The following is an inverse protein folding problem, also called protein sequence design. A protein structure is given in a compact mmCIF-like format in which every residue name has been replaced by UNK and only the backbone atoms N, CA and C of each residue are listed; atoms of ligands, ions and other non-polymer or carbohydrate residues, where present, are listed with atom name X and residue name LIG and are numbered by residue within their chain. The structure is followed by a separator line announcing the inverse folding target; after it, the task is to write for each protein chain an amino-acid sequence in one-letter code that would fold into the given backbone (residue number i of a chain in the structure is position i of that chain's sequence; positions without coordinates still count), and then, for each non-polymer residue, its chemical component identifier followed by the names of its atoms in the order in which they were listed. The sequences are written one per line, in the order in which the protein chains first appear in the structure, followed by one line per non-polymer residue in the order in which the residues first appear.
data_IF_982982367847
#
_entry.id   IF_982982367847
#
_cell.length_a   1.000
_cell.length_b   1.000
_cell.length_c   1.000
_cell.angle_alpha   90.00
_cell.angle_beta   90.00
_cell.angle_gamma   90.00
#
_symmetry.space_group_name_H-M   'P 1'
#
loop_
_entity.id
_entity.type
_entity.pdbx_description
1 polymer ?
#
# COMPACT_ATOMS: atom_id res chain seq x y z
N UNK A 1 -34.92 -17.94 -17.05
CA UNK A 1 -35.58 -17.77 -18.28
C UNK A 1 -35.33 -15.92 -18.80
N UNK A 2 -34.03 -15.22 -19.22
CA UNK A 2 -33.92 -15.17 -20.63
C UNK A 2 -32.54 -15.79 -21.04
N UNK A 3 -32.85 -16.56 -22.33
CA UNK A 3 -31.85 -17.35 -22.67
C UNK A 3 -30.60 -16.96 -23.41
N UNK A 4 -29.41 -17.45 -23.99
CA UNK A 4 -28.17 -17.19 -24.61
C UNK A 4 -28.31 -16.76 -25.78
N UNK A 5 -27.35 -16.10 -26.34
CA UNK A 5 -26.72 -16.01 -27.49
C UNK A 5 -25.52 -17.14 -27.97
N UNK A 6 -25.35 -18.13 -27.58
CA UNK A 6 -24.10 -18.65 -28.34
C UNK A 6 -24.07 -18.06 -29.56
N UNK A 7 -22.85 -17.70 -30.11
CA UNK A 7 -22.74 -17.29 -31.30
C UNK A 7 -22.49 -18.42 -32.42
N UNK A 8 -23.50 -18.27 -32.99
CA UNK A 8 -23.38 -19.19 -34.64
C UNK A 8 -22.70 -18.84 -35.66
N UNK A 9 -21.06 -19.28 -35.72
CA UNK A 9 -20.73 -19.01 -36.67
C UNK A 9 -21.16 -20.08 -37.78
N UNK A 10 -20.90 -19.00 -39.15
CA UNK A 10 -21.23 -20.05 -40.61
C UNK A 10 -20.26 -20.99 -40.60
N UNK A 11 -20.39 -22.04 -41.03
CA UNK A 11 -19.47 -23.31 -41.61
C UNK A 11 -19.21 -22.73 -42.89
N UNK A 12 -18.04 -22.55 -43.44
CA UNK A 12 -17.44 -22.69 -44.88
C UNK A 12 -15.58 -23.30 -44.38
N UNK A 13 -15.40 -24.83 -44.45
CA UNK A 13 -13.65 -25.14 -44.86
C UNK A 13 -12.67 -24.99 -44.13
N UNK A 14 -11.83 -26.00 -43.93
CA UNK A 14 -11.15 -25.62 -42.80
C UNK A 14 -9.79 -24.69 -43.34
N UNK A 15 -9.79 -23.48 -42.76
CA UNK A 15 -8.62 -22.70 -42.37
C UNK A 15 -8.58 -21.89 -41.29
N UNK A 16 -7.75 -22.31 -40.33
CA UNK A 16 -7.65 -22.28 -38.99
C UNK A 16 -8.13 -20.63 -38.61
N UNK A 17 -9.11 -21.18 -37.68
CA UNK A 17 -9.51 -20.12 -36.82
C UNK A 17 -8.01 -19.63 -35.72
N UNK A 18 -7.22 -18.96 -36.33
CA UNK A 18 -6.37 -18.09 -35.77
C UNK A 18 -6.98 -17.50 -34.72
N UNK A 19 -7.58 -17.56 -33.42
CA UNK A 19 -8.26 -16.73 -32.49
C UNK A 19 -7.03 -16.25 -32.47
N UNK A 20 -6.96 -15.11 -32.40
CA UNK A 20 -6.08 -13.91 -31.54
C UNK A 20 -5.62 -14.31 -30.06
N UNK A 21 -4.93 -15.03 -29.68
CA UNK A 21 -4.55 -15.12 -28.57
C UNK A 21 -4.04 -13.97 -27.78
N UNK A 22 -4.15 -12.91 -28.39
CA UNK A 22 -3.77 -11.71 -27.59
C UNK A 22 -4.40 -10.91 -26.78
N UNK A 23 -4.64 -11.44 -25.12
CA UNK A 23 -4.75 -10.90 -24.00
C UNK A 23 -4.33 -8.93 -24.32
N UNK A 24 -5.75 -8.31 -24.01
CA UNK A 24 -5.39 -6.80 -23.67
C UNK A 24 -4.73 -6.59 -22.50
N UNK A 25 -2.96 -6.45 -22.67
CA UNK A 25 -2.59 -6.58 -21.13
C UNK A 25 -2.55 -4.95 -20.54
N UNK A 26 -2.75 -4.05 -21.50
CA UNK A 26 -3.52 -2.77 -20.73
C UNK A 26 -4.18 -2.58 -19.80
N UNK A 27 -5.48 -2.95 -20.87
CA UNK A 27 -6.70 -3.20 -20.17
C UNK A 27 -7.20 -4.08 -18.66
N UNK A 28 -6.24 -5.05 -18.89
CA UNK A 28 -5.87 -5.73 -17.74
C UNK A 28 -5.64 -4.83 -16.08
N UNK A 29 -4.20 -4.36 -16.87
CA UNK A 29 -3.04 -3.84 -15.58
C UNK A 29 -4.33 -2.35 -15.30
N UNK A 30 -5.26 -2.24 -16.58
CA UNK A 30 -6.29 -0.14 -15.84
C UNK A 30 -7.43 -1.34 -15.17
N UNK A 31 -7.67 -2.68 -14.97
CA UNK A 31 -8.60 -3.15 -14.16
C UNK A 31 -7.89 -3.33 -12.75
N UNK A 32 -6.65 -3.89 -13.18
CA UNK A 32 -6.17 -4.24 -11.73
C UNK A 32 -5.90 -2.45 -11.13
N UNK A 33 -5.73 -1.65 -11.27
CA UNK A 33 -5.45 -0.38 -10.67
C UNK A 33 -6.98 0.28 -10.27
N UNK A 34 -8.16 -0.24 -11.37
CA UNK A 34 -9.72 0.29 -10.76
C UNK A 34 -9.79 -0.78 -9.34
N UNK A 35 -9.24 -2.25 -9.64
CA UNK A 35 -9.29 -2.56 -7.93
C UNK A 35 -9.07 -2.21 -6.56
N UNK A 36 -7.68 -1.43 -6.94
CA UNK A 36 -6.89 -0.56 -5.74
C UNK A 36 -7.86 0.57 -5.67
N UNK A 37 -7.98 1.56 -6.92
CA UNK A 37 -9.37 2.73 -6.52
C UNK A 37 -10.20 2.21 -5.30
N UNK A 38 -10.89 0.99 -5.85
CA UNK A 38 -12.08 0.18 -5.11
C UNK A 38 -12.09 0.25 -3.92
N UNK A 39 -10.70 -0.05 -3.35
CA UNK A 39 -10.34 -0.41 -2.05
C UNK A 39 -10.06 1.30 -1.23
N UNK A 40 -9.99 2.35 -1.75
CA UNK A 40 -10.06 3.37 -1.37
C UNK A 40 -10.95 3.64 0.04
N UNK A 41 -10.17 3.95 1.27
CA UNK A 41 -10.19 4.65 2.38
C UNK A 41 -10.44 6.07 2.44
N UNK A 42 -11.70 6.71 3.33
CA UNK A 42 -11.30 8.39 3.32
C UNK A 42 -11.67 9.06 1.79
N UNK A 43 -11.50 10.27 2.45
CA UNK A 43 -12.10 11.09 1.80
C UNK A 43 -11.69 10.91 0.15
N UNK A 44 -12.53 10.33 -0.94
CA UNK A 44 -12.48 10.17 -2.06
C UNK A 44 -11.77 11.22 -3.15
N UNK A 45 -10.70 10.91 -3.97
CA UNK A 45 -10.29 11.64 -4.38
C UNK A 45 -10.91 11.93 -6.00
N UNK A 46 -11.43 12.49 -6.95
CA UNK A 46 -12.47 13.14 -7.79
C UNK A 46 -11.48 12.52 -9.58
N UNK A 47 -10.29 11.47 -8.98
CA UNK A 47 -9.45 11.57 -10.23
C UNK A 47 -10.25 9.47 -9.81
N UNK A 48 -11.01 9.18 -9.09
CA UNK A 48 -11.20 8.06 -8.78
C UNK A 48 -12.33 7.44 -9.56
N UNK A 49 -11.77 6.05 -10.19
CA UNK A 49 -13.04 5.70 -11.18
C UNK A 49 -13.67 4.64 -10.61
N UNK A 50 -13.84 4.19 -9.17
CA UNK A 50 -14.63 3.27 -8.69
C UNK A 50 -15.56 4.38 -7.45
N UNK A 51 -16.50 4.28 -7.24
CA UNK A 51 -17.87 5.24 -6.92
C UNK A 51 -17.26 5.78 -5.36
N UNK A 52 -18.15 6.83 -5.32
CA UNK A 52 -17.69 7.09 -3.54
C UNK A 52 -17.86 6.94 -2.60
N UNK A 53 -17.00 6.59 -1.46
CA UNK A 53 -16.76 6.07 -0.65
C UNK A 53 -16.08 6.11 0.44
N UNK A 54 -17.02 6.58 1.43
CA UNK A 54 -16.92 6.59 2.93
C UNK A 54 -15.96 7.71 3.54
N UNK A 55 -16.14 8.62 4.55
CA UNK A 55 -15.54 10.26 5.76
C UNK A 55 -14.63 8.48 6.15
N UNK A 56 -14.53 7.00 6.58
CA UNK A 56 -13.86 6.31 7.34
C UNK A 56 -12.54 7.25 8.67
N UNK A 57 -12.99 6.69 9.80
CA UNK A 57 -12.31 7.81 11.21
C UNK A 57 -10.99 7.42 10.96
N UNK A 58 -10.59 8.73 11.38
CA UNK A 58 -9.04 8.99 11.39
C UNK A 58 -8.49 7.69 13.03
N UNK A 59 -8.90 7.16 13.20
CA UNK A 59 -8.73 6.53 14.54
C UNK A 59 -9.62 7.68 15.46
N UNK A 60 -9.33 7.08 16.42
CA UNK A 60 -9.70 7.32 17.99
C UNK A 60 -8.52 8.76 18.38
N UNK A 61 -8.42 9.99 18.02
CA UNK A 61 -7.52 11.11 18.46
C UNK A 61 -6.55 11.42 17.26
N UNK A 62 -6.50 11.32 16.28
CA UNK A 62 -5.55 11.98 14.95
C UNK A 62 -6.52 11.47 13.31
N UNK A 63 -6.21 12.32 12.66
CA UNK A 63 -6.36 12.02 11.42
C UNK A 63 -5.63 11.17 10.34
N UNK A 64 -6.08 9.72 10.67
CA UNK A 64 -5.75 8.40 9.61
C UNK A 64 -6.81 7.99 8.43
N UNK A 65 -7.34 9.00 7.92
CA UNK A 65 -8.47 8.99 6.89
C UNK A 65 -7.08 9.00 5.85
N UNK A 66 -7.69 8.03 4.69
CA UNK A 66 -7.19 7.33 3.16
C UNK A 66 -6.42 5.70 3.29
N UNK A 67 -5.61 5.68 2.46
CA UNK A 67 -5.50 3.97 2.70
C UNK A 67 -5.98 3.27 2.32
N UNK A 68 -6.27 1.73 2.35
CA UNK A 68 -6.50 1.24 1.63
C UNK A 68 -7.42 0.12 2.47
N UNK A 69 -8.86 -0.12 2.70
CA UNK A 69 -9.22 -1.88 2.84
C UNK A 69 -8.31 -2.63 2.64
N UNK A 70 -8.22 -3.64 3.19
CA UNK A 70 -7.31 -4.58 3.06
C UNK A 70 -7.77 -5.96 2.05
N UNK A 71 -9.02 -6.20 2.47
CA UNK A 71 -10.00 -6.98 1.47
C UNK A 71 -11.21 -6.49 1.60
N UNK A 72 -12.30 -7.37 1.47
CA UNK A 72 -14.17 -6.68 1.28
C UNK A 72 -14.28 -6.79 2.97
N UNK A 73 -13.45 -6.63 3.75
CA UNK A 73 -13.30 -6.03 5.45
C UNK A 73 -12.89 -4.59 5.12
N UNK A 74 -13.71 -3.81 6.24
CA UNK A 74 -13.09 -2.63 6.47
C UNK A 74 -11.95 -2.42 7.37
N UNK A 75 -10.76 -3.15 7.68
CA UNK A 75 -10.02 -3.12 8.25
C UNK A 75 -8.54 -2.53 7.36
N UNK A 76 -7.55 -1.52 8.51
CA UNK A 76 -6.40 -1.23 7.65
C UNK A 76 -5.65 -1.54 8.34
N UNK A 77 -4.33 -2.89 7.47
CA UNK A 77 -3.70 -3.61 8.06
C UNK A 77 -2.63 -3.24 7.44
N UNK A 78 -1.14 -2.90 8.26
CA UNK A 78 -0.26 -2.20 7.45
C UNK A 78 0.97 -3.17 7.14
N UNK A 79 0.90 -4.58 7.70
CA UNK A 79 2.01 -5.97 6.96
C UNK A 79 1.38 -5.66 5.48
N UNK A 80 0.23 -6.11 4.99
CA UNK A 80 -0.14 -6.40 3.76
C UNK A 80 -0.22 -4.97 3.19
N UNK A 81 -0.64 -4.21 3.54
CA UNK A 81 -0.60 -2.79 2.72
C UNK A 81 0.60 -2.34 2.91
N UNK A 82 1.85 -2.05 3.30
CA UNK A 82 2.91 -1.74 3.10
C UNK A 82 3.68 -3.08 2.08
N UNK A 83 3.36 -4.09 2.31
CA UNK A 83 3.94 -5.35 1.24
C UNK A 83 3.22 -4.80 -0.43
N UNK A 84 2.13 -4.91 -0.18
CA UNK A 84 1.59 -4.15 -1.75
C UNK A 84 1.73 -2.77 -2.57
N UNK A 85 2.52 -2.00 -1.41
CA UNK A 85 2.48 -0.69 -2.02
C UNK A 85 4.41 -0.73 -2.82
N UNK A 86 4.60 -1.12 -1.69
CA UNK A 86 6.24 -1.03 -2.61
C UNK A 86 6.30 -2.47 -3.75
N UNK A 87 5.56 -3.89 -3.51
CA UNK A 87 5.45 -4.40 -5.07
C UNK A 87 4.52 -3.37 -6.22
N UNK A 88 3.63 -2.46 -5.94
CA UNK A 88 2.90 -1.91 -7.21
C UNK A 88 4.03 -0.92 -7.34
N UNK A 89 4.92 0.10 -6.11
CA UNK A 89 6.18 0.82 -6.68
C UNK A 89 7.22 0.28 -7.41
N UNK A 90 7.40 -1.25 -6.87
CA UNK A 90 8.66 -1.83 -7.64
C UNK A 90 7.82 -2.37 -9.33
N UNK A 91 6.75 -2.99 -9.57
CA UNK A 91 6.09 -2.83 -10.97
C UNK A 91 6.15 -1.76 -11.78
N UNK A 92 5.73 -0.70 -11.34
CA UNK A 92 5.97 0.82 -11.97
C UNK A 92 6.92 1.00 -12.00
N UNK A 93 8.31 1.28 -11.40
CA UNK A 93 9.44 1.34 -11.38
C UNK A 93 10.37 0.67 -12.40
N UNK A 94 10.44 -0.94 -12.19
CA UNK A 94 11.05 -1.82 -13.30
C UNK A 94 10.52 -1.88 -14.68
N UNK A 95 8.95 -1.61 -14.28
CA UNK A 95 8.33 -1.81 -15.86
C UNK A 95 7.76 -0.11 -16.43
N UNK A 96 8.28 0.56 -16.38
CA UNK A 96 8.05 2.31 -16.30
C UNK A 96 7.11 2.24 -18.22
N UNK A 97 8.33 1.70 -19.43
CA UNK A 97 8.13 1.80 -20.49
C UNK A 97 6.71 1.03 -20.79
N UNK A 98 6.36 0.02 -19.91
CA UNK A 98 5.23 -0.66 -20.29
C UNK A 98 3.86 0.08 -19.70
N UNK A 99 3.95 0.71 -18.72
CA UNK A 99 2.92 1.12 -17.91
C UNK A 99 2.71 2.78 -18.55
N UNK A 100 3.31 2.87 -19.40
CA UNK A 100 3.37 4.28 -19.91
C UNK A 100 2.76 4.31 -21.29
N UNK A 101 3.19 2.35 -22.25
CA UNK A 101 2.70 2.81 -23.47
C UNK A 101 0.91 2.06 -23.27
N UNK A 102 0.90 1.57 -21.83
CA UNK A 102 -0.55 1.34 -21.54
C UNK A 102 -1.26 2.39 -20.95
N UNK A 103 -0.92 3.35 -21.06
CA UNK A 103 -1.69 4.67 -20.25
C UNK A 103 -1.87 4.47 -19.19
N UNK A 104 -0.97 3.78 -18.21
CA UNK A 104 -1.45 3.43 -16.57
C UNK A 104 0.01 4.09 -15.94
N UNK A 105 0.27 5.11 -16.27
CA UNK A 105 1.44 5.69 -15.46
C UNK A 105 1.19 6.62 -14.51
N UNK A 106 0.41 7.60 -15.18
CA UNK A 106 -0.03 8.30 -14.08
C UNK A 106 -1.63 7.82 -13.18
N UNK A 107 -2.27 6.82 -13.67
CA UNK A 107 -3.57 5.94 -12.78
C UNK A 107 -2.58 5.34 -11.27
N UNK A 108 -1.44 4.68 -11.44
CA UNK A 108 0.10 4.00 -10.92
C UNK A 108 0.55 4.91 -9.98
N UNK A 109 0.84 6.64 -10.53
CA UNK A 109 1.24 7.71 -9.43
C UNK A 109 0.18 7.66 -8.72
N UNK A 110 -1.21 8.19 -9.42
CA UNK A 110 -2.09 8.79 -8.47
C UNK A 110 -2.31 7.91 -7.23
N UNK A 111 -2.19 6.27 -7.69
CA UNK A 111 -2.52 5.72 -6.51
C UNK A 111 -1.21 5.05 -5.22
N UNK A 112 -0.19 5.65 -5.96
CA UNK A 112 0.71 5.12 -5.10
C UNK A 112 0.94 6.79 -4.29
N UNK A 113 0.45 8.07 -4.70
CA UNK A 113 0.42 9.10 -3.77
C UNK A 113 -0.46 9.19 -2.85
N UNK A 114 -1.98 8.76 -3.52
CA UNK A 114 -2.59 9.12 -2.16
C UNK A 114 -2.18 7.79 -1.29
N UNK A 115 -1.34 5.98 -1.41
CA UNK A 115 -1.04 5.67 -0.30
C UNK A 115 -0.14 6.56 0.44
N UNK A 116 0.95 7.36 -0.03
CA UNK A 116 1.95 7.91 0.79
C UNK A 116 1.69 8.68 1.41
N UNK A 117 0.67 9.93 1.38
CA UNK A 117 0.06 10.60 2.19
C UNK A 117 -1.03 10.12 3.53
N UNK A 118 -1.12 8.38 3.13
CA UNK A 118 -2.07 8.10 4.48
C UNK A 118 -0.73 7.33 5.12
N UNK A 119 0.42 6.84 4.73
CA UNK A 119 1.58 6.45 5.27
C UNK A 119 2.47 7.40 6.21
N UNK A 120 2.35 8.65 5.61
CA UNK A 120 3.11 9.85 6.27
C UNK A 120 1.69 10.35 7.67
N UNK A 121 0.58 10.02 7.41
CA UNK A 121 -0.21 9.98 9.01
C UNK A 121 -0.30 8.98 9.97
N UNK A 122 0.47 7.74 9.14
CA UNK A 122 0.33 6.52 9.79
C UNK A 122 1.82 6.57 10.93
N UNK A 123 2.85 7.53 10.30
CA UNK A 123 4.06 7.84 10.83
C UNK A 123 4.32 8.76 11.78
N UNK A 124 3.31 8.56 12.79
CA UNK A 124 3.18 9.70 13.66
C UNK A 124 3.60 10.11 14.58
N UNK A 125 4.97 9.49 15.09
CA UNK A 125 6.09 10.40 15.59
C UNK A 125 7.32 9.62 14.54
N UNK A 126 7.18 11.13 13.49
CA UNK A 126 8.82 10.85 12.95
C UNK A 126 9.76 11.51 13.58
N UNK A 127 11.15 10.61 13.67
CA UNK A 127 12.57 11.15 14.34
C UNK A 127 13.56 10.31 13.66
N UNK A 128 14.68 11.33 13.71
CA UNK A 128 15.98 10.89 13.96
C UNK A 128 16.65 10.14 14.55
N UNK A 129 15.99 10.01 15.91
CA UNK A 129 16.28 8.84 16.94
C UNK A 129 15.61 7.65 16.84
N UNK A 130 16.15 7.07 16.45
CA UNK A 130 15.43 5.56 15.85
C UNK A 130 14.41 5.02 17.21
N UNK A 131 14.49 4.92 18.02
CA UNK A 131 13.65 4.39 19.29
C UNK A 131 12.42 5.32 19.23
N UNK A 132 12.62 6.30 19.54
CA UNK A 132 11.29 7.69 19.36
C UNK A 132 10.24 7.87 18.51
N UNK A 133 10.49 6.65 17.28
CA UNK A 133 9.79 6.66 15.63
C UNK A 133 8.22 5.88 16.82
N UNK A 134 6.97 6.13 16.19
CA UNK A 134 6.06 5.84 16.37
C UNK A 134 5.13 5.12 14.98
N UNK A 135 4.53 4.23 14.58
CA UNK A 135 4.23 3.83 13.12
C UNK A 135 2.70 2.94 13.68
N UNK A 136 1.69 3.27 12.84
CA UNK A 136 0.57 2.83 13.37
C UNK A 136 0.48 1.18 12.74
N UNK A 137 -0.02 0.43 13.11
CA UNK A 137 0.31 -1.19 12.99
C UNK A 137 -1.06 -1.43 11.96
N UNK A 138 -2.18 -1.14 12.46
CA UNK A 138 -4.04 -1.53 12.51
C UNK A 138 -4.42 -0.55 12.62
N UNK A 139 -5.51 -0.23 11.86
CA UNK A 139 -6.94 0.96 12.12
C UNK A 139 -8.16 -0.14 12.31
N UNK A 140 -8.48 -0.05 13.38
CA UNK A 140 -9.84 -1.53 14.12
C UNK A 140 -9.39 -2.45 13.80
N UNK A 141 -10.87 -3.42 14.45
CA UNK A 141 -10.66 -4.85 15.33
C UNK A 141 -11.22 -5.24 14.34
N UNK A 142 -10.65 -7.40 14.62
CA UNK A 142 -11.35 -8.21 13.57
C UNK A 142 -12.89 -8.16 14.30
N UNK A 143 -13.32 -8.41 15.77
CA UNK A 143 -14.34 -8.46 16.53
C UNK A 143 -15.37 -7.51 15.96
N UNK A 144 -15.39 -5.99 15.67
CA UNK A 144 -16.18 -5.14 15.36
C UNK A 144 -16.07 -5.14 14.13
N UNK A 145 -15.18 -5.29 13.38
CA UNK A 145 -15.33 -4.97 11.47
C UNK A 145 -15.86 -6.35 10.42
N UNK A 146 -15.74 -7.14 10.85
CA UNK A 146 -16.67 -8.74 10.79
C UNK A 146 -17.48 -8.87 11.39
N UNK A 147 -18.05 -9.38 13.27
CA UNK A 147 -18.61 -9.64 13.91
C UNK A 147 -19.89 -8.80 13.94
N UNK A 148 -19.83 -7.40 13.82
CA UNK A 148 -20.60 -6.54 14.09
C UNK A 148 -21.63 -5.49 12.64
N UNK A 149 -20.77 -5.60 11.61
CA UNK A 149 -21.16 -4.87 10.46
C UNK A 149 -21.03 -5.65 9.32
N UNK A 150 -22.07 -5.57 8.66
CA UNK A 150 -21.83 -5.68 7.35
C UNK A 150 -22.55 -5.09 6.13
N UNK A 151 -21.95 -4.49 5.37
CA UNK A 151 -22.33 -3.39 4.82
C UNK A 151 -21.32 -2.36 3.83
N UNK A 152 -22.08 -1.52 3.47
CA UNK A 152 -20.98 0.03 2.43
C UNK A 152 -20.05 0.53 3.94
N UNK A 153 -18.94 0.69 3.56
CA UNK A 153 -17.68 1.62 4.22
C UNK A 153 -18.44 2.64 4.78
N UNK A 154 -19.02 3.37 3.85
CA UNK A 154 -19.41 4.77 4.07
C UNK A 154 -20.66 4.84 5.19
N UNK A 155 -21.56 3.64 5.39
CA UNK A 155 -22.53 3.40 6.17
C UNK A 155 -22.38 3.12 7.44
N UNK A 156 -21.30 2.64 7.90
CA UNK A 156 -20.50 1.92 9.02
C UNK A 156 -20.97 3.03 10.26
N UNK A 157 -21.36 2.76 11.45
CA UNK A 157 -21.34 3.64 12.29
C UNK A 157 -19.47 4.60 12.26
N UNK A 158 -19.55 5.27 13.26
CA UNK A 158 -18.10 5.81 13.43
C UNK A 158 -18.38 6.35 14.74
N UNK A 159 -17.19 5.89 15.34
CA UNK A 159 -17.18 6.21 16.83
C UNK A 159 -17.90 5.21 17.60
N UNK A 160 -18.04 5.76 18.98
CA UNK A 160 -18.42 4.68 19.89
C UNK A 160 -17.66 4.26 20.76
N UNK A 161 -17.93 3.38 22.25
CA UNK A 161 -17.24 2.69 22.86
C UNK A 161 -17.16 0.99 22.50
N UNK A 162 -15.95 0.49 22.97
CA UNK A 162 -15.75 -1.18 22.77
C UNK A 162 -16.81 -1.69 22.70
N UNK A 163 -17.76 -2.63 21.65
CA UNK A 163 -18.07 -3.58 21.41
C UNK A 163 -19.33 -2.77 20.83
N UNK A 164 -19.36 -1.61 20.04
CA UNK A 164 -20.18 -1.16 19.08
C UNK A 164 -19.69 -1.22 17.40
N UNK A 165 -20.97 -0.74 16.95
CA UNK A 165 -20.42 -1.31 15.19
C UNK A 165 -19.48 0.25 15.06
N UNK A 166 -19.22 0.85 15.38
CA UNK A 166 -18.48 2.11 15.50
C UNK A 166 -17.05 2.03 15.56
N UNK A 167 -16.90 1.15 16.70
CA UNK A 167 -15.42 1.13 17.49
C UNK A 167 -14.36 0.55 16.45
N UNK A 168 -13.31 1.31 16.34
CA UNK A 168 -12.34 1.43 15.65
C UNK A 168 -10.86 1.94 15.73
N UNK A 169 -10.76 1.00 16.77
CA UNK A 169 -9.16 1.27 17.55
C UNK A 169 -8.24 1.29 16.87
N UNK A 170 -6.98 2.75 16.80
CA UNK A 170 -5.87 2.44 16.29
C UNK A 170 -4.97 1.89 17.42
N UNK A 171 -4.21 0.85 16.79
CA UNK A 171 -2.87 0.07 17.33
C UNK A 171 -1.57 0.46 16.67
N UNK A 172 -0.17 0.93 17.40
CA UNK A 172 0.64 1.33 17.54
C UNK A 172 1.90 0.74 17.62
N UNK A 173 3.23 0.71 16.46
CA UNK A 173 3.85 0.49 17.10
C UNK A 173 4.99 1.40 17.95
N UNK A 174 5.74 1.14 18.63
CA UNK A 174 6.47 1.89 19.24
C UNK A 174 8.25 1.28 20.17
N UNK A 175 9.09 1.89 20.75
CA UNK A 175 10.04 1.24 21.38
C UNK A 175 9.56 0.24 22.24
N UNK A 176 7.98 0.35 22.88
CA UNK A 176 7.69 -0.72 23.57
C UNK A 176 6.84 -1.53 23.48
N UNK A 177 6.58 -2.09 22.34
CA UNK A 177 5.33 -2.53 21.01
C UNK A 177 6.13 -2.90 19.86
N UNK A 178 7.32 -3.64 19.62
CA UNK A 178 7.74 -3.71 18.50
C UNK A 178 6.88 -4.10 17.17
N UNK A 179 7.68 -3.74 16.21
CA UNK A 179 6.65 -4.18 15.09
C UNK A 179 7.67 -4.39 13.67
N UNK A 180 9.11 -4.84 13.42
CA UNK A 180 10.01 -4.48 12.46
C UNK A 180 9.59 -5.13 11.09
N UNK A 181 8.50 -5.96 11.01
CA UNK A 181 8.27 -6.82 10.00
C UNK A 181 7.49 -5.49 9.35
N UNK A 182 6.45 -5.22 9.92
CA UNK A 182 5.94 -3.98 9.41
C UNK A 182 6.46 -2.48 9.02
N UNK A 183 7.34 -2.34 9.93
CA UNK A 183 8.27 -0.69 10.31
C UNK A 183 9.52 -0.68 8.41
N UNK A 184 9.94 -1.95 8.62
CA UNK A 184 10.99 -1.83 7.61
C UNK A 184 10.37 -2.08 6.26
N UNK A 185 8.96 -3.13 6.29
CA UNK A 185 8.01 -2.69 5.03
C UNK A 185 7.50 -1.72 4.56
N UNK A 186 6.93 -0.78 5.72
CA UNK A 186 6.70 0.84 5.43
C UNK A 186 7.66 1.23 5.04
N UNK A 187 9.05 1.36 5.46
CA UNK A 187 10.12 1.74 4.61
C UNK A 187 10.70 1.59 3.18
N UNK A 188 10.31 0.12 2.49
CA UNK A 188 10.22 -0.55 1.65
C UNK A 188 9.31 0.64 0.68
N UNK A 189 7.78 0.76 0.79
CA UNK A 189 7.24 1.08 0.72
C UNK A 189 7.44 2.81 0.27
N UNK A 190 7.58 2.88 1.41
CA UNK A 190 8.09 5.03 1.25
C UNK A 190 9.30 5.06 0.20
N UNK A 191 10.15 4.39 0.34
CA UNK A 191 11.16 4.62 -1.09
C UNK A 191 11.25 4.12 -2.25
N UNK A 192 9.87 2.95 -2.54
CA UNK A 192 9.78 2.47 -3.86
C UNK A 192 8.67 3.81 -4.57
N UNK A 193 7.97 4.54 -3.68
CA UNK A 193 6.71 5.62 -3.66
C UNK A 193 7.42 6.50 -4.28
N UNK A 194 8.28 7.09 -3.23
CA UNK A 194 9.51 8.11 -3.58
C UNK A 194 9.96 8.50 -4.93
N UNK A 195 10.67 6.94 -5.19
CA UNK A 195 10.94 7.28 -6.75
C UNK A 195 10.34 6.65 -7.80
N UNK A 196 8.67 6.46 -7.69
CA UNK A 196 7.72 6.68 -8.98
C UNK A 196 7.86 8.45 -8.68
N UNK A 197 7.49 8.63 -7.29
CA UNK A 197 6.81 10.79 -7.59
C UNK A 197 8.03 11.31 -8.01
N UNK A 198 9.07 10.70 -8.19
CA UNK A 198 10.33 11.75 -8.91
C UNK A 198 10.31 11.58 -10.13
N UNK A 199 9.83 10.44 -10.73
CA UNK A 199 9.77 10.03 -12.20
C UNK A 199 8.85 11.48 -13.09
N UNK A 200 9.00 11.74 -14.60
CA UNK A 200 7.90 12.76 -15.10
C UNK A 200 6.51 12.35 -15.34
N UNK A 201 5.11 12.87 -15.22
CA UNK A 201 4.56 12.86 -15.30
C UNK A 201 3.27 13.78 -14.39
N UNK A 202 2.22 13.68 -14.69
CA UNK A 202 0.85 14.90 -13.89
C UNK A 202 0.97 14.26 -12.71
N UNK A 203 1.61 13.16 -11.46
CA UNK A 203 1.72 13.11 -10.51
C UNK A 203 3.01 13.23 -9.76
N UNK A 204 3.89 13.66 -11.00
CA UNK A 204 4.64 14.43 -10.23
C UNK A 204 4.99 15.09 -9.22
N UNK A 205 5.59 14.71 -7.68
CA UNK A 205 5.91 15.01 -6.46
C UNK A 205 6.89 14.92 -6.13
N UNK A 206 8.30 16.23 -6.28
CA UNK A 206 9.36 16.08 -5.15
C UNK A 206 9.55 16.61 -3.76
N UNK A 207 8.71 17.11 -3.98
CA UNK A 207 8.28 17.53 -2.05
C UNK A 207 8.02 16.11 -1.27
N UNK A 208 7.01 15.51 -1.70
CA UNK A 208 6.14 14.43 -1.38
C UNK A 208 7.17 13.21 -1.17
N UNK A 209 7.74 13.28 -2.43
CA UNK A 209 8.95 12.54 -2.78
C UNK A 209 9.84 12.31 -1.72
N UNK A 210 10.74 13.58 -1.70
CA UNK A 210 11.69 13.80 -0.48
C UNK A 210 11.34 13.55 1.29
N UNK A 211 9.90 14.33 1.39
CA UNK A 211 9.49 13.32 3.05
C UNK A 211 9.39 12.13 3.11
N UNK A 212 9.39 11.26 1.91
CA UNK A 212 8.82 9.51 2.03
C UNK A 212 10.25 8.78 1.88
N UNK A 213 11.52 9.41 1.63
CA UNK A 213 12.71 9.35 0.94
C UNK A 213 13.48 9.47 2.90
N UNK A 214 13.25 10.54 3.39
CA UNK A 214 13.50 11.04 5.18
C UNK A 214 12.80 9.56 6.06
N UNK A 215 11.29 9.64 5.83
CA UNK A 215 11.00 8.57 6.46
C UNK A 215 11.35 7.07 6.52
N UNK A 216 11.59 7.05 5.49
CA UNK A 216 11.87 5.69 4.66
C UNK A 216 13.10 5.57 5.81
N UNK A 217 13.92 6.04 5.81
CA UNK A 217 15.31 6.06 6.51
C UNK A 217 15.11 6.04 8.13
N UNK A 218 14.19 6.56 8.42
CA UNK A 218 13.77 7.00 10.05
C UNK A 218 13.12 5.48 10.22
N UNK A 219 12.10 5.24 9.40
CA UNK A 219 11.12 3.77 9.76
C UNK A 219 12.37 2.41 9.46
N UNK A 220 13.23 2.50 8.83
CA UNK A 220 14.40 1.32 8.65
C UNK A 220 15.52 1.59 9.93
N UNK A 221 15.90 2.63 10.29
CA UNK A 221 16.60 3.01 11.39
C UNK A 221 15.57 2.33 12.24
N UNK A 222 14.24 2.47 12.64
CA UNK A 222 13.57 2.43 13.90
C UNK A 222 13.87 0.77 14.25
N UNK A 223 13.24 0.24 12.79
CA UNK A 223 12.87 -1.55 12.47
C UNK A 223 14.66 -2.27 13.07
N UNK A 224 15.77 -1.43 12.43
CA UNK A 224 17.12 -2.05 13.69
C UNK A 224 16.92 -1.94 14.26
N UNK A 225 16.38 -0.75 14.89
CA UNK A 225 17.42 -0.43 16.97
C UNK A 225 15.97 -1.13 17.48
N UNK A 226 14.19 -1.35 17.45
CA UNK A 226 13.74 -2.35 18.11
C UNK A 226 13.20 -3.22 17.19
N UNK A 227 14.22 -4.57 17.34
CA UNK A 227 14.09 -5.66 16.85
C UNK A 227 12.51 -6.19 17.13
N UNK A 228 11.82 -6.98 16.37
CA UNK A 228 10.47 -7.59 17.02
C UNK A 228 9.47 -7.72 16.24
N UNK A 229 8.68 -8.92 16.04
CA UNK A 229 7.40 -9.29 15.59
C UNK A 229 6.20 -8.30 15.28
N UNK A 230 5.48 -7.48 14.74
CA UNK A 230 3.88 -6.99 15.68
C UNK A 230 3.32 -7.73 16.16
N UNK A 231 2.68 -7.54 17.12
CA UNK A 231 1.38 -8.57 17.92
C UNK A 231 0.37 -7.89 18.09
N UNK A 232 0.10 -8.83 17.10
CA UNK A 232 -1.70 -8.27 16.57
C UNK A 232 -2.95 -8.04 17.68
N UNK A 233 -3.45 -7.35 18.03
CA UNK A 233 -4.06 -6.84 19.11
C UNK A 233 -5.41 -7.52 18.92
N UNK A 234 -5.57 -8.91 18.97
CA UNK A 234 -6.92 -9.96 19.25
C UNK A 234 -6.60 -11.36 18.27
N UNK A 235 -7.89 -11.60 17.26
CA UNK A 235 -7.33 -13.12 16.33
C UNK A 235 -6.72 -12.51 15.36
N UNK A 236 -5.19 -13.10 15.16
CA UNK A 236 -4.45 -13.33 14.29
C UNK A 236 -4.91 -13.15 12.52
N UNK A 237 -4.66 -12.05 11.95
CA UNK A 237 -5.46 -12.02 10.36
C UNK A 237 -4.16 -12.05 9.60
N UNK A 238 -2.98 -11.42 9.68
CA UNK A 238 -1.97 -11.57 9.15
C UNK A 238 -0.55 -11.72 10.28
N UNK A 239 -0.62 -12.81 10.32
CA UNK A 239 0.71 -13.30 11.54
C UNK A 239 1.89 -13.39 10.89
N UNK A 240 2.76 -12.37 11.40
CA UNK A 240 4.38 -12.69 11.18
C UNK A 240 5.13 -13.69 11.54
N UNK A 241 5.67 -14.58 11.01
CA UNK A 241 6.70 -15.58 11.61
C UNK A 241 8.40 -15.22 11.71
N UNK A 242 8.40 -13.66 11.08
CA UNK A 242 10.35 -13.42 11.18
C UNK A 242 9.64 -12.10 10.72
N UNK A 243 11.00 -11.40 11.20
CA UNK A 243 11.33 -9.54 10.61
C UNK A 243 12.65 -9.44 10.07
N UNK A 244 13.46 -10.58 9.90
CA UNK A 244 15.09 -10.27 9.45
C UNK A 244 14.40 -10.55 7.69
N UNK A 245 13.92 -10.93 7.30
CA UNK A 245 13.56 -10.85 5.56
C UNK A 245 12.98 -9.19 5.45
N UNK A 246 12.13 -8.52 6.22
CA UNK A 246 11.16 -7.20 6.07
C UNK A 246 12.71 -6.43 6.08
N UNK A 247 13.66 -6.26 7.42
CA UNK A 247 14.88 -5.69 7.14
C UNK A 247 15.44 -5.21 6.22
N UNK A 248 15.73 -6.80 5.45
CA UNK A 248 16.75 -7.13 4.22
C UNK A 248 15.89 -6.60 2.95
N UNK A 249 14.47 -6.45 2.79
CA UNK A 249 13.79 -5.83 1.64
C UNK A 249 14.01 -4.11 1.73
N UNK A 250 13.80 -3.50 3.28
CA UNK A 250 13.62 -2.23 3.36
C UNK A 250 15.24 -1.82 3.40
N UNK A 251 16.05 -2.60 3.59
CA UNK A 251 17.85 -2.62 3.13
C UNK A 251 18.57 -2.07 2.17
N UNK A 252 17.36 -3.24 1.04
CA UNK A 252 17.42 -2.78 -0.37
C UNK A 252 16.80 -2.41 -1.20
N UNK A 253 15.74 -1.58 -0.35
CA UNK A 253 15.26 -0.37 -1.32
C UNK A 253 16.05 0.66 -1.04
N UNK A 254 16.55 1.28 0.27
CA UNK A 254 17.18 2.00 0.50
C UNK A 254 18.55 2.28 -0.07
N UNK A 255 18.92 1.10 -0.67
CA UNK A 255 20.04 0.94 -1.60
C UNK A 255 19.79 0.91 -2.87
N UNK A 256 18.68 0.95 -3.92
CA UNK A 256 18.32 0.94 -4.33
C UNK A 256 17.60 2.69 -4.86
N UNK A 257 17.28 3.27 -4.46
CA UNK A 257 17.12 4.42 -3.98
C UNK A 257 17.97 5.54 -3.63
N UNK A 258 19.41 5.56 -3.03
CA UNK A 258 20.19 5.29 -3.17
C UNK A 258 21.14 5.76 -4.03
N UNK A 259 21.43 4.64 -5.12
CA UNK A 259 21.95 3.95 -6.09
C UNK A 259 21.42 5.10 -7.40
N UNK A 260 20.02 5.39 -7.40
CA UNK A 260 19.62 5.97 -8.42
C UNK A 260 20.08 8.08 -8.39
N UNK A 261 20.72 8.27 -7.12
CA UNK A 261 20.93 9.61 -7.03
C UNK A 261 22.95 9.83 -6.80
N UNK A 262 23.56 8.43 -6.51
CA UNK A 262 25.04 8.06 -6.37
C UNK A 262 25.95 7.97 -7.58
N UNK A 263 25.23 8.45 -8.92
CA UNK A 263 25.78 8.26 -10.04
C UNK A 263 27.12 6.81 -9.90
N UNK A 264 28.32 6.85 -10.29
CA UNK A 264 29.21 5.77 -10.47
C UNK A 264 29.27 4.96 -9.13
N UNK A 265 29.47 5.79 -7.67
CA UNK A 265 29.79 5.80 -6.32
C UNK A 265 28.65 4.73 -5.73
N UNK A 266 29.03 3.23 -5.11
CA UNK A 266 28.41 2.11 -4.37
C UNK A 266 27.99 3.19 -3.02
N UNK A 267 26.53 3.52 -2.85
CA UNK A 267 26.37 4.06 -1.80
C UNK A 267 26.42 2.94 -0.07
N UNK A 268 26.39 4.07 0.84
CA UNK A 268 26.47 3.14 2.28
C UNK A 268 25.91 2.31 2.43
N UNK A 269 24.13 2.48 2.24
CA UNK A 269 22.84 1.68 2.16
C UNK A 269 23.44 0.51 1.40
N UNK A 270 23.81 0.58 0.27
CA UNK A 270 23.90 -0.91 -0.62
C UNK A 270 25.09 -1.74 0.21
N UNK A 271 26.10 -1.33 0.76
CA UNK A 271 27.14 -1.87 1.65
C UNK A 271 26.40 -2.66 2.82
N UNK A 272 25.52 -1.80 3.58
CA UNK A 272 24.68 -2.22 4.48
C UNK A 272 23.09 -3.04 4.28
N UNK A 273 22.83 -3.18 3.21
CA UNK A 273 21.67 -4.32 2.87
C UNK A 273 22.69 -5.71 2.15
N UNK A 274 23.80 -5.40 1.61
CA UNK A 274 24.72 -6.85 1.31
C UNK A 274 25.37 -7.31 2.68
N UNK A 275 25.59 -6.55 3.34
CA UNK A 275 26.51 -7.48 4.62
C UNK A 275 25.18 -8.24 5.84
#
# INVERSE_FOLDING_TARGET
QSPRQAYVGQETEPGAIIASDTYDWGSLLSSSYRFYEAQQSGVIPSWNRAAKDGFGPGGIDRDLSGGLYDAGDHLKLHLPLTMTLSTLALGAIEFESAYRAAGQWDTAAATLSRAAEYLIKSHIVASDTPTSNQFVAQVGDVDTDHNMWWGRPEQQPQGGPRGSAGYRPVYVISSSSPGADITAQAAAAMAGISMVLSKPGSWQNPSLAADLRSRARQLLAFAQAVPGTWKEPGPSVYRSSGYVDDIAVGSLWLCKLDLESSGSTLPTSCNNAIS
#
